data_IF_025673056424
#
_entry.id   IF_025673056424
#
_cell.length_a   1.000
_cell.length_b   1.000
_cell.length_c   1.000
_cell.angle_alpha   90.00
_cell.angle_beta   90.00
_cell.angle_gamma   90.00
#
_symmetry.space_group_name_H-M   'P 1'
#
loop_
_entity.id
_entity.type
_entity.pdbx_description
1 polymer ?
#
# COMPACT_ATOMS: atom_id res chain seq x y z
N UNK A 1 2.82 4.18 -4.17
CA UNK A 1 3.80 4.79 -5.43
C UNK A 1 3.91 3.58 -6.52
N UNK A 2 4.13 3.93 -7.85
CA UNK A 2 4.12 3.10 -8.49
C UNK A 2 5.52 2.21 -8.08
N UNK A 3 6.88 2.83 -7.92
CA UNK A 3 7.78 2.18 -7.30
C UNK A 3 8.27 2.75 -6.33
N UNK A 4 8.04 1.39 -5.55
CA UNK A 4 8.24 1.26 -3.95
C UNK A 4 10.01 1.55 -4.05
N UNK A 5 10.12 2.51 -2.60
CA UNK A 5 11.16 2.90 -2.01
C UNK A 5 11.30 2.30 -0.56
N UNK A 6 12.21 1.76 -0.20
CA UNK A 6 12.27 1.01 0.96
C UNK A 6 13.75 1.68 1.54
N UNK A 7 14.14 1.75 2.62
CA UNK A 7 15.54 1.79 3.52
C UNK A 7 16.09 0.54 3.75
N UNK A 8 17.59 0.52 3.30
CA UNK A 8 18.27 -0.81 4.07
C UNK A 8 18.44 -0.57 5.46
N UNK A 9 17.22 -0.96 6.37
CA UNK A 9 17.18 -1.27 7.93
C UNK A 9 16.10 -2.58 8.14
N UNK A 10 15.00 -2.29 9.44
CA UNK A 10 14.18 -3.26 9.35
C UNK A 10 13.02 -3.03 8.44
N UNK A 11 12.17 -4.13 8.56
CA UNK A 11 11.03 -3.86 8.50
C UNK A 11 10.08 -2.80 9.40
N UNK A 12 10.61 -2.91 10.77
CA UNK A 12 9.87 -1.76 11.55
C UNK A 12 10.34 -0.33 11.46
N UNK A 13 11.74 -0.29 10.62
CA UNK A 13 11.86 1.04 10.45
C UNK A 13 11.63 1.45 9.01
N UNK A 14 10.78 0.28 8.20
CA UNK A 14 10.41 0.78 7.22
C UNK A 14 9.07 1.35 7.22
N UNK A 15 8.37 0.50 8.63
CA UNK A 15 6.64 0.73 8.49
C UNK A 15 7.09 1.85 9.37
N UNK A 16 7.64 2.20 10.40
CA UNK A 16 7.61 3.19 11.63
C UNK A 16 9.15 3.88 11.90
N UNK A 17 9.75 5.05 11.06
CA UNK A 17 10.87 5.39 11.83
C UNK A 17 10.92 5.92 13.05
N UNK A 18 9.95 6.46 13.45
CA UNK A 18 9.91 6.93 14.58
C UNK A 18 9.49 6.31 16.22
N UNK A 19 9.25 5.23 15.76
CA UNK A 19 8.70 4.36 16.67
C UNK A 19 7.24 5.08 17.65
N UNK A 20 6.93 5.93 16.91
CA UNK A 20 4.85 5.58 17.19
C UNK A 20 4.00 4.89 17.56
N UNK A 21 4.52 3.33 17.03
CA UNK A 21 3.52 2.20 17.39
C UNK A 21 3.83 1.30 17.71
N UNK A 22 2.88 0.33 18.22
CA UNK A 22 3.30 -0.75 18.90
C UNK A 22 3.61 -1.83 17.91
N UNK A 23 4.38 -3.04 18.47
CA UNK A 23 4.24 -3.88 17.59
C UNK A 23 2.65 -4.73 16.63
N UNK A 24 2.03 -4.51 18.00
CA UNK A 24 0.50 -5.09 17.58
C UNK A 24 -0.10 -3.95 16.63
N UNK A 25 0.43 -2.87 16.39
CA UNK A 25 -0.14 -2.14 15.74
C UNK A 25 0.21 -2.24 14.04
N UNK A 26 1.66 -1.98 14.06
CA UNK A 26 2.64 -2.75 13.23
C UNK A 26 1.62 -3.80 12.27
N UNK A 27 1.70 -4.86 13.08
CA UNK A 27 1.02 -6.34 12.74
C UNK A 27 -0.50 -6.41 12.10
N UNK A 28 -0.78 -5.59 12.51
CA UNK A 28 -2.46 -5.16 12.16
C UNK A 28 -2.46 -4.18 10.65
N UNK A 29 -1.51 -3.62 10.61
CA UNK A 29 -1.43 -2.94 9.41
C UNK A 29 -0.86 -3.91 7.80
N UNK A 30 0.22 -4.49 8.89
CA UNK A 30 0.70 -5.78 7.58
C UNK A 30 -0.58 -6.45 7.31
N UNK A 31 -1.19 -7.27 8.27
CA UNK A 31 -2.44 -8.29 7.92
C UNK A 31 -3.39 -7.96 7.30
N UNK A 32 -3.64 -6.43 7.54
CA UNK A 32 -4.81 -5.80 6.27
C UNK A 32 -4.24 -5.57 4.62
N UNK A 33 -2.79 -5.88 4.51
CA UNK A 33 -2.69 -5.74 3.27
C UNK A 33 -1.78 -6.92 2.77
N UNK A 34 -2.35 -7.99 3.60
CA UNK A 34 -1.80 -9.66 3.83
C UNK A 34 -0.63 -9.89 3.36
N UNK A 35 0.43 -8.65 3.99
CA UNK A 35 1.65 -9.38 4.19
C UNK A 35 1.81 -10.26 5.16
N UNK A 36 1.70 -9.87 6.48
CA UNK A 36 1.14 -10.99 7.19
C UNK A 36 1.66 -12.79 7.32
N UNK A 37 0.81 -12.71 6.55
CA UNK A 37 0.57 -14.27 6.10
C UNK A 37 1.87 -15.07 5.39
N UNK A 38 2.49 -14.08 4.63
CA UNK A 38 4.46 -14.20 4.19
C UNK A 38 5.24 -14.08 5.25
N UNK A 39 4.97 -13.06 5.97
CA UNK A 39 6.14 -12.92 6.83
C UNK A 39 6.16 -13.62 8.04
N UNK A 40 4.94 -14.26 8.68
CA UNK A 40 5.15 -15.25 9.67
C UNK A 40 6.22 -16.61 9.19
N UNK A 41 6.79 -16.70 7.63
CA UNK A 41 7.56 -17.40 7.82
C UNK A 41 8.88 -16.60 7.74
N UNK A 42 9.01 -15.70 8.04
CA UNK A 42 10.59 -14.59 8.05
C UNK A 42 10.63 -14.84 9.60
N UNK A 43 12.09 -15.31 9.55
CA UNK A 43 12.68 -15.86 11.32
C UNK A 43 12.81 -14.61 12.31
N UNK A 44 12.94 -13.56 11.55
CA UNK A 44 13.26 -12.21 12.68
C UNK A 44 12.30 -11.10 12.64
N UNK A 45 10.83 -11.44 12.08
CA UNK A 45 9.71 -10.47 12.20
C UNK A 45 9.44 -9.40 11.57
N UNK A 46 9.57 -8.56 12.82
CA UNK A 46 9.29 -7.00 12.58
C UNK A 46 10.90 -6.60 12.10
N UNK A 47 11.90 -7.48 12.96
CA UNK A 47 13.08 -7.10 12.71
C UNK A 47 13.67 -7.68 11.48
N UNK A 48 13.15 -8.47 10.68
CA UNK A 48 13.90 -8.37 9.64
C UNK A 48 14.80 -7.62 8.42
N UNK A 49 15.59 -7.59 8.23
CA UNK A 49 16.57 -7.03 7.74
C UNK A 49 15.87 -6.49 5.81
N UNK A 50 15.87 -5.31 5.67
CA UNK A 50 15.42 -5.02 4.41
C UNK A 50 16.87 -4.59 3.82
N UNK A 51 17.30 -5.54 2.43
CA UNK A 51 18.62 -4.87 1.83
C UNK A 51 18.04 -4.05 0.99
N UNK A 52 19.67 -2.79 0.53
CA UNK A 52 19.18 -1.91 -0.36
C UNK A 52 18.14 -1.64 -1.11
N UNK A 53 17.40 -0.97 -1.28
CA UNK A 53 15.92 -0.25 -2.08
C UNK A 53 15.33 -1.76 -2.32
N UNK A 54 14.79 -2.69 -0.87
CA UNK A 54 14.22 -4.19 -0.70
C UNK A 54 14.59 -4.59 -1.52
N UNK A 55 15.72 -5.10 -2.07
CA UNK A 55 16.33 -6.39 -3.13
C UNK A 55 15.82 -7.51 -2.50
N UNK A 56 15.67 -7.57 -1.42
CA UNK A 56 15.74 -9.38 -0.67
C UNK A 56 14.23 -9.51 -0.80
N UNK A 57 13.25 -8.37 -1.21
CA UNK A 57 11.25 -8.56 -1.04
C UNK A 57 11.10 -8.51 -2.62
N UNK A 58 9.97 -8.91 -3.45
CA UNK A 58 9.60 -8.75 -4.21
C UNK A 58 8.84 -7.01 -4.76
N UNK A 59 8.88 -6.66 -5.81
CA UNK A 59 8.54 -5.34 -5.80
C UNK A 59 6.66 -5.03 -5.40
N UNK A 60 5.91 -6.57 -5.45
CA UNK A 60 4.71 -6.53 -4.80
C UNK A 60 4.19 -6.08 -3.24
N UNK A 61 5.78 -7.20 -2.59
CA UNK A 61 5.82 -7.28 -1.23
C UNK A 61 6.40 -5.36 -0.85
N UNK A 62 7.09 -4.79 -1.36
CA UNK A 62 7.34 -3.58 -1.57
C UNK A 62 6.34 -2.46 -1.57
N UNK A 63 5.56 -2.66 -2.40
CA UNK A 63 4.89 -2.05 -2.55
C UNK A 63 3.35 -2.07 -1.46
N UNK A 64 3.27 -3.42 -0.46
CA UNK A 64 2.46 -3.45 -0.11
C UNK A 64 3.07 -2.99 1.36
N UNK A 65 3.96 -3.20 1.77
CA UNK A 65 5.01 -1.67 2.78
C UNK A 65 4.58 -0.64 2.55
N UNK A 66 5.08 -0.14 1.63
CA UNK A 66 4.50 1.39 1.52
C UNK A 66 3.14 1.51 1.21
N UNK A 67 1.55 0.56 0.82
CA UNK A 67 0.22 0.92 1.22
C UNK A 67 -0.03 0.69 2.92
N UNK A 68 1.13 -0.15 3.44
CA UNK A 68 1.01 -0.67 5.10
C UNK A 68 1.44 0.88 5.91
N UNK A 69 2.27 1.42 5.21
CA UNK A 69 2.67 3.00 5.60
C UNK A 69 1.58 3.82 5.34
N UNK A 70 1.22 4.03 4.48
CA UNK A 70 -0.05 5.18 4.25
C UNK A 70 -1.36 4.66 5.76
N UNK A 71 -1.33 3.74 6.11
CA UNK A 71 -2.28 3.32 6.89
C UNK A 71 -2.11 3.94 8.05
N UNK A 72 -1.19 4.59 8.68
CA UNK A 72 -0.94 4.78 9.89
C UNK A 72 -0.73 6.83 9.51
N UNK A 73 -0.87 7.67 8.00
CA UNK A 73 -0.37 8.57 7.74
C UNK A 73 -1.58 10.13 8.58
N UNK A 74 -2.99 9.40 8.38
CA UNK A 74 -4.00 9.77 8.93
C UNK A 74 -4.24 11.12 8.31
N UNK A 75 -3.67 10.80 6.67
CA UNK A 75 -4.00 12.11 5.84
C UNK A 75 -5.33 12.52 5.59
N UNK A 76 -5.93 13.77 5.22
CA UNK A 76 -7.05 14.05 4.76
C UNK A 76 -7.18 13.46 3.57
N UNK A 77 -6.35 13.83 2.48
CA UNK A 77 -6.22 13.06 0.87
C UNK A 77 -4.85 12.30 1.09
N UNK A 78 -5.63 11.13 0.40
CA UNK A 78 -4.81 9.98 0.09
C UNK A 78 -4.68 9.47 -1.47
N UNK A 79 -3.19 9.71 -1.95
CA UNK A 79 -3.13 9.61 -3.29
C UNK A 79 -2.21 8.02 -3.50
N UNK A 80 -2.99 7.27 -4.31
CA UNK A 80 -2.90 6.16 -4.62
C UNK A 80 -2.39 6.34 -6.32
N UNK A 81 -1.27 5.95 -6.67
CA UNK A 81 -0.49 5.92 -7.94
C UNK A 81 -0.11 4.24 -8.08
N UNK A 82 -1.06 3.56 -8.89
CA UNK A 82 -0.49 2.18 -9.50
C UNK A 82 0.05 1.56 -8.35
N UNK A 83 -0.15 1.68 -6.77
CA UNK A 83 0.07 0.94 -5.99
C UNK A 83 -0.12 -0.39 -5.54
N UNK A 84 -0.79 -1.35 -6.50
CA UNK A 84 -0.97 -2.78 -6.93
C UNK A 84 -0.28 -3.36 -7.94
N UNK A 85 0.15 -2.44 -9.07
CA UNK A 85 0.52 -3.28 -10.00
C UNK A 85 1.57 -4.13 -10.49
N UNK A 86 2.07 -4.53 -9.18
CA UNK A 86 2.74 -6.26 -9.19
C UNK A 86 2.33 -6.95 -7.67
N UNK A 87 1.21 -6.53 -7.38
CA UNK A 87 0.90 -7.87 -6.46
C UNK A 87 0.00 -8.75 -7.17
N UNK A 88 -0.29 -10.03 -6.69
CA UNK A 88 -1.13 -10.99 -7.13
C UNK A 88 -2.52 -10.28 -7.19
N UNK A 89 -3.64 -11.14 -8.10
CA UNK A 89 -4.70 -10.51 -8.47
C UNK A 89 -5.99 -10.71 -7.10
N UNK A 90 -5.41 -11.86 -6.64
CA UNK A 90 -6.58 -11.69 -5.19
C UNK A 90 -6.22 -10.97 -4.50
N UNK A 91 -4.95 -10.03 -4.03
CA UNK A 91 -4.91 -9.03 -3.54
C UNK A 91 -4.69 -7.94 -4.02
N UNK A 92 -5.17 -7.90 -5.56
CA UNK A 92 -5.14 -6.07 -6.33
C UNK A 92 -6.61 -6.12 -5.65
N UNK A 93 -7.35 -6.94 -5.76
CA UNK A 93 -8.95 -7.08 -5.38
C UNK A 93 -9.33 -6.31 -4.24
N UNK A 94 -8.60 -6.61 -3.00
CA UNK A 94 -8.84 -6.81 -1.90
C UNK A 94 -8.29 -5.59 -1.07
N UNK A 95 -7.10 -4.91 -1.61
CA UNK A 95 -6.60 -3.42 -1.21
C UNK A 95 -7.52 -2.23 -1.04
N UNK A 96 -8.14 -2.22 -2.69
CA UNK A 96 -8.51 -0.98 -2.88
C UNK A 96 -10.24 -0.84 -1.81
N UNK A 97 -10.92 -1.79 -1.50
CA UNK A 97 -12.18 -2.56 -0.55
C UNK A 97 -11.56 -2.25 0.94
N UNK A 98 -10.18 -2.90 1.56
CA UNK A 98 -9.64 -2.54 2.53
C UNK A 98 -9.42 -0.75 2.86
N UNK A 99 -8.82 -0.21 1.80
CA UNK A 99 -8.74 1.25 2.09
C UNK A 99 -9.79 2.28 1.59
N UNK A 100 -10.77 1.72 1.62
CA UNK A 100 -12.37 2.15 1.47
C UNK A 100 -12.64 2.12 2.99
N UNK A 101 -12.77 1.11 3.52
CA UNK A 101 -13.21 0.59 5.00
C UNK A 101 -12.78 1.22 5.49
N UNK A 102 -11.33 1.43 5.76
CA UNK A 102 -10.00 2.09 6.35
C UNK A 102 -9.85 3.92 6.69
N UNK A 103 -10.14 4.00 5.63
CA UNK A 103 -10.45 5.64 5.09
C UNK A 103 -12.12 6.22 5.00
N UNK A 104 -13.00 5.89 5.34
CA UNK A 104 -14.19 6.04 4.82
C UNK A 104 -14.15 7.45 5.00
N UNK A 105 -13.36 8.82 6.10
CA UNK A 105 -13.95 10.19 6.21
C UNK A 105 -12.58 10.81 5.44
N UNK A 106 -11.83 10.13 4.73
CA UNK A 106 -10.95 10.81 4.00
C UNK A 106 -11.13 10.48 2.53
N UNK A 107 -10.43 11.88 2.07
CA UNK A 107 -10.57 11.21 -0.13
C UNK A 107 -9.46 10.49 -0.36
N UNK A 108 -10.11 9.70 -1.46
CA UNK A 108 -8.83 8.51 -1.99
C UNK A 108 -8.99 9.10 -3.10
N UNK A 109 -8.03 9.67 -3.66
CA UNK A 109 -7.65 9.76 -5.40
C UNK A 109 -6.47 8.74 -6.00
N UNK A 110 -7.40 7.99 -6.32
CA UNK A 110 -6.72 6.49 -7.53
C UNK A 110 -6.14 6.94 -8.86
N UNK A 111 -5.03 6.74 -9.25
CA UNK A 111 -4.22 6.67 -10.70
C UNK A 111 -4.35 5.45 -11.27
N UNK A 112 -5.03 4.48 -11.75
CA UNK A 112 -4.95 3.24 -12.06
C UNK A 112 -5.20 3.01 -13.64
N UNK A 113 -4.89 2.39 -14.34
CA UNK A 113 -4.63 1.75 -15.91
C UNK A 113 -5.27 0.30 -15.91
N UNK A 114 -6.02 0.02 -14.87
CA UNK A 114 -6.77 -1.22 -14.43
C UNK A 114 -8.03 -0.59 -14.35
N UNK A 115 -9.29 -0.89 -15.09
CA UNK A 115 -10.83 -0.38 -14.88
C UNK A 115 -10.96 -1.39 -13.58
N UNK A 116 -11.36 -2.39 -13.07
CA UNK A 116 -11.18 -3.12 -12.39
C UNK A 116 -10.91 -2.72 -11.12
N UNK A 117 -10.07 -2.04 -11.18
CA UNK A 117 -9.23 -1.26 -9.62
C UNK A 117 -9.90 0.63 -9.30
N UNK A 118 -10.68 0.72 -10.44
CA UNK A 118 -11.31 2.07 -9.94
C UNK A 118 -12.82 1.93 -9.82
N UNK A 119 -13.54 0.69 -10.16
CA UNK A 119 -15.36 0.44 -11.08
C UNK A 119 -15.57 0.94 -9.92
N UNK A 120 -15.25 0.45 -8.29
CA UNK A 120 -16.49 0.88 -7.33
C UNK A 120 -16.31 2.15 -6.82
N UNK A 121 -15.46 3.06 -7.39
CA UNK A 121 -14.97 4.97 -6.93
C UNK A 121 -16.28 5.45 -6.82
N UNK A 122 -16.47 6.58 -6.30
CA UNK A 122 -17.79 7.01 -6.35
C UNK A 122 -17.95 8.16 -7.57
N UNK A 123 -16.60 8.19 -8.21
CA UNK A 123 -16.24 9.47 -9.11
C UNK A 123 -15.13 9.07 -9.80
N UNK A 124 -15.08 8.65 -11.41
CA UNK A 124 -14.16 8.37 -12.19
C UNK A 124 -14.11 9.29 -13.02
N UNK A 125 -12.53 9.77 -13.19
CA UNK A 125 -12.76 10.87 -14.15
C UNK A 125 -11.55 10.18 -15.28
N UNK A 126 -11.65 10.36 -16.50
CA UNK A 126 -10.80 9.63 -17.71
C UNK A 126 -10.42 10.95 -18.52
N UNK A 127 -9.14 11.07 -18.82
CA UNK A 127 -7.76 12.26 -19.11
C UNK A 127 -7.33 11.73 -20.62
N UNK A 128 -8.07 12.03 -21.65
CA UNK A 128 -7.34 11.43 -22.77
C UNK A 128 -6.72 13.01 -24.05
N UNK A 129 -5.79 12.78 -24.42
CA UNK A 129 -5.44 14.20 -24.95
C UNK A 129 -6.09 15.42 -25.00
N UNK A 130 -5.56 16.07 -23.60
CA UNK A 130 -5.05 17.41 -23.29
C UNK A 130 -7.31 18.02 -23.27
N UNK A 131 -8.04 17.38 -22.92
CA UNK A 131 -9.58 17.46 -23.30
C UNK A 131 -10.12 16.49 -22.24
N UNK A 132 -10.59 16.98 -20.71
CA UNK A 132 -11.28 16.57 -19.80
C UNK A 132 -12.86 16.26 -20.31
N UNK A 133 -12.58 15.03 -19.97
CA UNK A 133 -13.83 14.18 -19.79
C UNK A 133 -14.85 13.60 -19.06
N UNK A 134 -15.97 13.70 -18.22
CA UNK A 134 -16.29 13.62 -16.88
C UNK A 134 -17.05 11.94 -17.49
N UNK A 135 -16.79 11.29 -17.00
CA UNK A 135 -17.81 9.81 -16.76
C UNK A 135 -18.63 10.03 -15.57
#
# INVERSE_FOLDING_TARGET
PRFPVLFSNTLRYNLDPFDHYTDEQLWDALEAVQLKTKNNTLKDKLNTKIAEYGSNFSVGECQLVCVARAIFKQSKILLIDEATAHVDTKTDELIPKFLREKFTNQTILTIARRLNTIMDNDKICYYERWYYCRI
#
